data_IF_787198915275
#
_entry.id   IF_787198915275
#
_cell.length_a   1.000
_cell.length_b   1.000
_cell.length_c   1.000
_cell.angle_alpha   90.00
_cell.angle_beta   90.00
_cell.angle_gamma   90.00
#
_symmetry.space_group_name_H-M   'P 1'
#
loop_
_entity.id
_entity.type
_entity.pdbx_description
1 polymer ?
#
# COMPACT_ATOMS: atom_id res chain seq x y z
N UNK A 1 -1.27 30.52 11.37
CA UNK A 1 -0.90 29.20 11.04
C UNK A 1 -2.09 28.45 10.37
N UNK A 2 -1.71 28.77 8.87
CA UNK A 2 -2.14 28.31 7.80
C UNK A 2 -2.85 26.57 7.76
N UNK A 3 -3.95 26.65 8.02
CA UNK A 3 -4.50 25.18 8.10
C UNK A 3 -5.72 24.96 7.07
N UNK A 4 -6.25 23.34 6.69
CA UNK A 4 -7.26 23.66 6.09
C UNK A 4 -7.71 22.39 6.85
N UNK A 5 -9.16 22.12 6.75
CA UNK A 5 -10.05 21.09 7.37
C UNK A 5 -10.65 20.14 6.19
N UNK A 6 -11.02 18.96 6.37
CA UNK A 6 -11.73 17.70 5.67
C UNK A 6 -12.44 16.99 6.35
N UNK A 7 -13.78 16.81 6.38
CA UNK A 7 -14.49 15.85 7.14
C UNK A 7 -14.52 14.70 6.32
N UNK A 8 -14.24 13.48 6.92
CA UNK A 8 -14.30 12.18 6.20
C UNK A 8 -15.03 11.03 6.72
N UNK A 9 -15.97 10.80 6.82
CA UNK A 9 -16.80 9.95 7.45
C UNK A 9 -17.50 10.95 8.58
N UNK A 10 -17.36 10.10 9.88
CA UNK A 10 -17.38 10.91 11.48
C UNK A 10 -15.84 11.67 11.80
N UNK A 11 -15.10 11.52 11.02
CA UNK A 11 -13.59 11.96 11.23
C UNK A 11 -13.28 13.34 10.94
N UNK A 12 -12.63 14.22 11.14
CA UNK A 12 -11.81 15.34 10.90
C UNK A 12 -10.40 14.71 10.22
N UNK A 13 -10.10 15.42 9.31
CA UNK A 13 -8.54 16.14 9.07
C UNK A 13 -8.00 17.13 8.64
N UNK A 14 -7.03 17.27 9.73
CA UNK A 14 -6.53 18.61 9.56
C UNK A 14 -5.44 19.13 8.56
N UNK A 15 -5.02 19.42 8.41
CA UNK A 15 -3.22 20.05 7.22
C UNK A 15 -3.03 21.27 8.19
N UNK A 16 -1.91 21.02 8.74
CA UNK A 16 -1.27 22.30 9.15
C UNK A 16 0.11 22.55 9.22
N UNK A 17 0.09 24.10 8.49
CA UNK A 17 1.76 24.43 8.25
C UNK A 17 2.03 24.80 9.61
N UNK A 18 3.50 24.52 10.24
CA UNK A 18 3.87 24.22 11.69
C UNK A 18 4.66 23.45 12.47
N UNK A 19 5.14 23.68 13.82
CA UNK A 19 5.36 22.59 14.32
C UNK A 19 4.45 21.55 14.85
N UNK A 20 4.90 20.08 14.63
CA UNK A 20 3.99 19.26 15.50
C UNK A 20 3.91 19.33 17.30
N UNK A 21 5.31 19.96 17.87
CA UNK A 21 4.46 20.09 18.71
C UNK A 21 3.91 20.92 19.78
N UNK A 22 3.30 21.36 18.70
CA UNK A 22 2.30 22.53 19.18
C UNK A 22 0.61 22.03 18.43
N UNK A 23 0.82 20.58 18.92
CA UNK A 23 -0.70 19.89 18.84
C UNK A 23 -1.19 19.18 19.71
N UNK A 24 -2.21 19.59 19.82
CA UNK A 24 -3.38 19.16 20.90
C UNK A 24 -3.70 17.41 21.09
N UNK A 25 -3.39 16.82 19.70
CA UNK A 25 -3.72 15.53 19.60
C UNK A 25 -3.21 14.81 20.81
N UNK A 26 -3.68 13.48 21.43
CA UNK A 26 -3.41 12.83 22.45
C UNK A 26 -2.42 12.33 21.93
N UNK A 27 -1.62 11.49 20.73
CA UNK A 27 -0.68 11.25 19.98
C UNK A 27 -0.02 12.07 19.29
N UNK A 28 1.36 11.95 19.20
CA UNK A 28 1.97 12.69 18.13
C UNK A 28 3.38 11.81 17.84
N UNK A 29 2.73 11.54 16.36
CA UNK A 29 4.10 10.19 15.64
C UNK A 29 5.36 10.73 15.73
N UNK A 30 6.40 10.00 15.87
CA UNK A 30 7.42 10.09 15.80
C UNK A 30 8.35 9.78 14.65
N UNK A 31 9.13 10.38 13.76
CA UNK A 31 9.65 9.60 12.68
C UNK A 31 11.65 9.14 13.25
N UNK A 32 11.88 8.07 13.29
CA UNK A 32 12.75 7.92 14.21
C UNK A 32 13.61 6.43 13.34
N UNK A 33 14.92 6.32 13.94
CA UNK A 33 15.59 5.09 13.39
C UNK A 33 15.29 3.93 14.46
N UNK A 34 15.69 2.75 14.00
CA UNK A 34 15.39 1.70 14.42
C UNK A 34 16.32 1.50 15.63
N UNK A 35 16.89 2.27 16.69
CA UNK A 35 17.09 2.52 17.81
C UNK A 35 16.82 3.55 18.38
N UNK A 36 15.64 4.35 17.98
CA UNK A 36 15.07 5.67 18.39
C UNK A 36 16.41 6.46 19.11
N UNK A 37 17.10 6.97 17.95
CA UNK A 37 18.51 7.67 19.15
C UNK A 37 17.36 9.27 19.12
N UNK A 38 16.48 9.41 18.69
CA UNK A 38 15.61 10.81 18.85
C UNK A 38 16.75 12.44 18.87
N UNK A 39 18.14 11.55 17.44
CA UNK A 39 19.09 13.34 17.13
C UNK A 39 18.70 14.02 16.32
N UNK A 40 17.78 14.15 15.20
CA UNK A 40 17.06 15.20 14.74
C UNK A 40 15.80 14.75 14.41
N UNK A 41 15.44 15.96 13.55
CA UNK A 41 14.28 16.46 13.47
C UNK A 41 12.87 16.61 14.35
N UNK A 42 11.86 15.91 13.32
CA UNK A 42 11.00 16.07 14.85
C UNK A 42 11.04 15.08 16.16
N UNK A 43 11.65 14.16 15.55
CA UNK A 43 11.84 13.47 16.97
C UNK A 43 13.25 14.00 18.01
N UNK A 44 13.97 15.05 17.90
CA UNK A 44 14.70 15.94 18.35
C UNK A 44 13.48 16.46 19.45
N UNK A 45 12.75 17.11 18.47
CA UNK A 45 11.89 18.17 18.94
C UNK A 45 11.16 17.59 19.98
N UNK A 46 10.33 16.41 19.74
CA UNK A 46 9.91 15.57 20.41
C UNK A 46 10.59 15.53 22.14
N UNK A 47 11.48 14.88 22.13
CA UNK A 47 12.37 14.88 23.01
C UNK A 47 12.92 16.07 23.92
N UNK A 48 13.05 17.18 23.06
CA UNK A 48 13.37 18.85 23.96
C UNK A 48 12.02 18.87 24.39
N UNK A 49 11.02 18.80 24.43
CA UNK A 49 9.73 19.11 24.93
C UNK A 49 9.43 18.36 26.30
N UNK A 50 9.28 16.86 25.92
CA UNK A 50 8.69 15.79 26.61
C UNK A 50 9.58 15.19 27.62
N UNK A 51 11.35 15.74 27.40
CA UNK A 51 12.18 15.18 28.33
C UNK A 51 12.57 13.99 28.06
N UNK A 52 13.87 13.83 29.03
CA UNK A 52 14.55 12.49 28.57
C UNK A 52 13.98 11.27 29.10
N UNK A 53 12.74 11.08 29.67
CA UNK A 53 11.62 9.84 30.05
C UNK A 53 11.41 9.50 28.82
N UNK A 54 10.81 10.35 27.65
CA UNK A 54 10.48 9.51 26.32
C UNK A 54 11.65 8.96 25.43
N UNK A 55 12.68 9.25 25.69
CA UNK A 55 14.29 8.71 25.08
C UNK A 55 15.03 7.26 26.24
N UNK A 56 14.37 7.23 27.66
CA UNK A 56 14.28 5.91 28.56
C UNK A 56 13.29 4.88 28.39
N UNK A 57 12.51 5.16 27.97
CA UNK A 57 11.78 4.40 27.45
C UNK A 57 11.37 3.47 26.29
N UNK A 58 11.92 4.65 25.27
CA UNK A 58 12.00 3.87 24.01
C UNK A 58 13.30 3.26 24.33
N UNK A 59 14.26 3.25 24.59
CA UNK A 59 15.95 2.84 24.68
C UNK A 59 15.47 1.25 25.27
N UNK A 60 14.20 0.74 25.78
CA UNK A 60 13.95 -0.26 26.62
C UNK A 60 13.15 -1.31 25.24
N UNK A 61 12.65 -0.80 24.28
CA UNK A 61 12.46 -1.29 23.25
C UNK A 61 13.16 -1.74 21.77
N UNK A 62 14.35 -1.11 21.85
CA UNK A 62 14.70 -1.10 20.97
C UNK A 62 15.89 -2.40 20.77
N UNK A 63 16.57 -3.15 19.47
CA UNK A 63 16.11 -2.58 17.93
C UNK A 63 14.62 -2.77 17.91
N UNK A 64 14.37 -1.89 17.03
CA UNK A 64 12.47 -2.05 16.35
C UNK A 64 12.92 -1.98 14.82
N UNK A 65 12.13 -2.66 14.65
CA UNK A 65 12.16 -3.11 12.63
C UNK A 65 11.79 -2.17 11.94
N UNK A 66 12.23 -2.37 10.93
CA UNK A 66 11.62 -0.98 9.90
C UNK A 66 10.52 -1.03 9.56
N UNK A 67 9.80 -0.06 9.25
CA UNK A 67 8.37 0.04 9.19
C UNK A 67 7.12 -0.04 10.54
N UNK A 68 7.86 -0.62 11.75
CA UNK A 68 7.28 -1.19 12.92
C UNK A 68 7.34 0.17 13.67
N UNK A 69 6.13 0.10 14.49
CA UNK A 69 5.68 1.41 15.62
C UNK A 69 6.00 1.10 17.33
N UNK A 70 6.96 1.76 17.95
CA UNK A 70 6.93 1.78 19.26
C UNK A 70 6.45 2.77 20.09
N UNK A 71 5.52 2.61 20.87
CA UNK A 71 5.13 3.34 21.83
C UNK A 71 5.93 3.82 23.08
N UNK A 72 6.07 4.78 23.46
CA UNK A 72 6.05 5.56 25.04
C UNK A 72 5.31 6.35 25.53
N UNK A 73 5.40 6.86 26.36
CA UNK A 73 4.67 7.82 27.18
C UNK A 73 5.61 9.13 26.46
N UNK A 74 4.10 10.04 26.49
CA UNK A 74 4.78 11.58 26.36
C UNK A 74 5.79 12.60 27.08
N UNK A 75 5.95 11.72 28.27
CA UNK A 75 6.87 12.57 29.52
C UNK A 75 6.51 13.86 29.59
N UNK A 76 6.70 15.11 29.99
CA UNK A 76 6.06 16.01 30.51
C UNK A 76 5.09 16.92 29.36
N UNK A 77 4.77 16.46 28.39
CA UNK A 77 4.34 17.17 27.23
C UNK A 77 2.78 17.09 28.00
N UNK A 78 2.08 18.61 27.75
CA UNK A 78 1.05 18.71 28.27
C UNK A 78 -0.56 18.37 27.66
N UNK A 79 -0.56 17.66 26.21
CA UNK A 79 -1.61 17.80 25.98
C UNK A 79 -1.52 15.60 25.40
N UNK A 80 -0.03 15.39 25.14
CA UNK A 80 -0.03 14.25 24.59
C UNK A 80 0.25 13.05 25.65
N UNK A 81 -0.82 12.01 25.22
CA UNK A 81 -0.73 11.05 26.14
C UNK A 81 0.19 10.11 25.73
N UNK A 82 0.75 9.74 24.59
CA UNK A 82 2.04 9.00 24.32
C UNK A 82 2.30 9.53 22.40
N UNK A 83 3.81 9.11 22.48
CA UNK A 83 4.61 9.04 21.35
C UNK A 83 4.46 7.50 20.31
N UNK A 84 4.19 7.67 19.00
CA UNK A 84 3.83 6.76 18.42
C UNK A 84 5.59 6.46 17.58
N UNK A 85 6.48 6.18 17.73
CA UNK A 85 7.81 6.16 17.09
C UNK A 85 7.50 4.99 15.77
N UNK A 86 7.40 5.94 14.63
CA UNK A 86 7.73 5.16 13.27
C UNK A 86 9.23 5.00 12.99
N UNK A 87 9.64 3.75 12.63
CA UNK A 87 11.16 3.48 12.27
C UNK A 87 10.99 3.57 10.71
N UNK A 88 11.64 4.66 10.13
CA UNK A 88 12.04 4.73 8.63
C UNK A 88 13.27 4.89 8.62
N UNK A 89 14.12 4.87 9.39
CA UNK A 89 15.38 4.68 8.88
C UNK A 89 16.11 3.37 9.94
N UNK A 90 16.60 2.44 8.93
CA UNK A 90 17.48 1.42 9.22
C UNK A 90 18.57 1.15 7.92
N UNK A 91 19.47 1.98 8.09
CA UNK A 91 20.65 1.56 6.83
C UNK A 91 21.04 0.30 6.44
N UNK A 92 21.19 -0.71 7.67
CA UNK A 92 21.56 -2.05 6.74
C UNK A 92 20.10 -3.25 6.41
N UNK A 93 18.92 -2.65 7.37
CA UNK A 93 17.65 -3.34 6.54
C UNK A 93 17.33 -2.63 5.15
N UNK A 94 17.76 -1.24 5.12
CA UNK A 94 17.47 -1.12 3.51
C UNK A 94 17.91 -1.32 2.70
N UNK A 95 19.25 -1.60 3.26
CA UNK A 95 20.46 -2.10 1.89
C UNK A 95 19.91 -3.53 1.34
N UNK A 96 19.73 -4.04 2.31
CA UNK A 96 19.21 -5.92 2.46
C UNK A 96 17.87 -5.55 1.00
N UNK A 97 16.93 -5.10 1.67
CA UNK A 97 15.79 -4.77 0.52
C UNK A 97 16.11 -4.37 -0.48
N UNK A 98 17.13 -3.73 -0.80
CA UNK A 98 17.77 -2.91 -2.58
C UNK A 98 18.68 -4.25 -2.82
N UNK A 99 19.20 -5.07 -1.90
CA UNK A 99 20.06 -6.10 -2.52
C UNK A 99 19.15 -7.45 -2.78
N UNK A 100 17.69 -7.33 -2.43
CA UNK A 100 16.10 -8.48 -2.74
C UNK A 100 15.76 -7.49 -3.89
N UNK A 101 16.20 -6.80 -4.73
CA UNK A 101 16.04 -6.40 -6.47
C UNK A 101 14.49 -5.65 -5.71
N UNK A 102 14.30 -5.73 -4.76
CA UNK A 102 12.91 -4.54 -3.79
C UNK A 102 13.56 -2.66 -4.68
N UNK A 103 13.01 -2.33 -5.27
CA UNK A 103 12.85 -0.71 -5.78
C UNK A 103 13.01 0.28 -4.24
N UNK A 104 13.77 1.19 -4.77
CA UNK A 104 13.63 2.14 -3.75
C UNK A 104 12.03 2.64 -3.17
N UNK A 105 11.57 2.93 -4.27
CA UNK A 105 10.12 3.18 -4.70
C UNK A 105 9.32 2.52 -3.62
N UNK A 106 9.06 1.18 -4.05
CA UNK A 106 8.43 0.26 -3.42
C UNK A 106 8.48 0.11 -1.53
N UNK A 107 9.78 0.43 -1.36
CA UNK A 107 10.55 0.33 0.16
C UNK A 107 10.08 1.32 0.84
N UNK A 108 9.93 2.63 -0.04
CA UNK A 108 9.13 3.99 0.33
C UNK A 108 7.62 3.21 1.30
N UNK A 109 7.12 3.60 -0.41
CA UNK A 109 5.53 3.23 -0.40
C UNK A 109 5.04 1.73 0.57
N UNK A 110 5.79 1.02 1.03
CA UNK A 110 5.67 0.55 2.20
C UNK A 110 5.81 0.98 3.32
N UNK A 111 6.90 1.39 3.71
CA UNK A 111 7.61 2.10 4.98
C UNK A 111 6.22 3.20 5.37
N UNK A 112 5.63 4.17 4.64
CA UNK A 112 5.21 4.98 4.69
C UNK A 112 3.44 4.28 4.93
N UNK A 113 3.09 3.82 4.08
CA UNK A 113 1.58 2.99 4.25
C UNK A 113 1.35 1.95 5.79
N UNK A 114 2.66 1.39 6.02
CA UNK A 114 2.63 0.58 6.76
C UNK A 114 2.81 1.25 8.09
N UNK A 115 3.61 2.18 8.61
CA UNK A 115 4.00 2.85 9.47
C UNK A 115 2.30 3.96 9.88
N UNK A 116 1.60 3.98 9.07
CA UNK A 116 0.54 4.73 8.99
C UNK A 116 -0.70 4.04 9.68
N UNK A 117 -0.60 2.44 9.13
CA UNK A 117 -1.99 2.00 9.13
C UNK A 117 -1.54 1.37 10.77
N UNK A 118 -0.35 1.01 10.89
CA UNK A 118 0.15 0.32 12.16
C UNK A 118 -0.21 1.22 13.55
N UNK A 119 0.01 2.81 13.13
CA UNK A 119 -0.63 3.71 14.23
C UNK A 119 -2.21 3.59 14.16
N UNK A 120 -2.72 3.62 13.39
CA UNK A 120 -4.39 3.49 13.51
C UNK A 120 -4.69 2.15 14.17
N UNK A 121 -3.96 1.08 14.18
CA UNK A 121 -4.38 0.15 14.47
C UNK A 121 -4.22 0.34 16.12
N UNK A 122 -3.01 0.78 16.53
CA UNK A 122 -2.70 1.41 17.79
C UNK A 122 -3.65 2.30 18.40
N UNK A 123 -4.04 3.46 17.85
CA UNK A 123 -4.90 4.50 18.44
C UNK A 123 -6.26 3.72 18.65
N UNK A 124 -6.97 2.35 17.31
CA UNK A 124 -7.96 1.93 18.27
C UNK A 124 -8.30 0.81 18.89
N UNK A 125 -6.72 -0.04 19.18
CA UNK A 125 -5.96 -0.76 20.25
C UNK A 125 -6.24 -0.20 21.76
N UNK A 126 -5.51 0.98 21.95
CA UNK A 126 -5.62 1.77 23.07
C UNK A 126 -7.00 3.32 23.42
N UNK A 127 -7.70 2.89 22.98
CA UNK A 127 -9.39 3.58 22.40
C UNK A 127 -8.92 5.45 22.46
N UNK A 128 -7.69 5.19 21.52
CA UNK A 128 -7.42 7.04 21.62
C UNK A 128 -8.57 8.09 20.37
N UNK A 129 -8.62 9.02 20.61
CA UNK A 129 -9.43 9.70 19.66
C UNK A 129 -8.79 10.81 18.92
N UNK A 130 -7.63 10.95 18.66
CA UNK A 130 -6.37 12.14 17.73
C UNK A 130 -5.15 11.90 17.63
N UNK A 131 -4.89 11.65 16.53
CA UNK A 131 -3.67 11.69 16.56
C UNK A 131 -2.65 12.37 15.33
N UNK A 132 -1.17 13.35 15.57
CA UNK A 132 -1.11 14.13 15.03
C UNK A 132 0.28 13.30 14.26
N UNK A 133 0.42 13.52 12.81
CA UNK A 133 1.96 12.88 12.02
C UNK A 133 2.33 14.36 11.66
N UNK A 134 3.79 13.94 11.64
CA UNK A 134 4.42 14.88 10.72
C UNK A 134 4.66 13.99 9.29
N UNK A 135 4.92 15.00 8.34
CA UNK A 135 5.67 14.06 6.93
C UNK A 135 6.39 13.20 6.93
N UNK A 136 6.29 11.69 7.44
CA UNK A 136 6.98 11.00 7.78
C UNK A 136 8.14 10.52 6.86
N UNK A 137 9.21 10.68 6.62
CA UNK A 137 10.52 9.95 5.92
C UNK A 137 11.10 11.70 5.21
N UNK A 138 9.85 13.01 5.32
CA UNK A 138 10.68 14.13 4.45
C UNK A 138 12.09 14.49 4.92
N UNK A 139 12.26 13.91 6.59
CA UNK A 139 13.40 15.16 6.43
C UNK A 139 14.94 14.24 6.49
N UNK A 140 14.92 13.24 7.55
CA UNK A 140 16.16 12.49 7.30
C UNK A 140 16.53 11.42 6.41
N UNK A 141 15.28 11.00 5.89
CA UNK A 141 15.43 10.04 5.11
C UNK A 141 15.20 10.55 3.85
N UNK A 142 15.47 11.79 3.44
CA UNK A 142 15.52 12.43 2.35
C UNK A 142 14.41 12.02 1.51
N UNK A 143 12.96 11.87 1.44
CA UNK A 143 11.92 11.55 0.92
C UNK A 143 10.87 12.99 -0.23
N UNK A 144 11.32 12.51 -1.25
CA UNK A 144 10.11 13.64 -1.89
C UNK A 144 8.85 13.66 -0.89
N UNK A 145 8.57 15.20 -0.20
CA UNK A 145 6.94 15.58 0.20
C UNK A 145 6.11 15.77 -0.30
N UNK A 146 6.17 15.60 -1.64
CA UNK A 146 5.09 15.30 -2.74
C UNK A 146 4.56 14.08 -2.72
N UNK A 147 5.77 12.87 -2.63
CA UNK A 147 5.30 11.31 -2.48
C UNK A 147 4.99 11.05 -1.66
N UNK A 148 5.93 11.51 -0.18
CA UNK A 148 4.80 11.39 1.30
C UNK A 148 3.96 11.58 1.69
N UNK A 149 3.16 12.77 1.18
CA UNK A 149 1.67 12.73 1.33
C UNK A 149 0.80 12.33 0.58
N UNK A 150 1.67 12.11 -0.93
CA UNK A 150 0.35 11.06 -1.34
C UNK A 150 0.19 9.41 -1.22
N UNK A 151 1.47 9.02 -0.81
CA UNK A 151 1.39 7.63 0.01
C UNK A 151 0.35 7.83 1.69
N UNK A 152 1.03 9.12 2.35
CA UNK A 152 0.28 9.14 3.90
C UNK A 152 -1.17 9.31 3.61
N UNK A 153 -1.41 10.17 2.18
CA UNK A 153 -2.89 10.53 2.25
C UNK A 153 -3.61 9.37 1.84
N UNK A 154 -3.21 8.46 1.08
CA UNK A 154 -3.88 7.19 1.11
C UNK A 154 -3.80 6.11 2.17
N UNK A 155 -2.96 5.84 2.92
CA UNK A 155 -3.02 5.21 4.39
C UNK A 155 -4.48 5.95 5.33
N UNK A 156 -4.07 6.82 5.58
CA UNK A 156 -4.87 7.78 6.18
C UNK A 156 -6.42 8.06 5.43
N UNK A 157 -7.20 7.83 4.61
CA UNK A 157 -8.15 7.77 3.91
C UNK A 157 -8.57 6.47 3.74
N UNK A 158 -7.81 5.55 3.70
CA UNK A 158 -8.22 4.04 3.73
C UNK A 158 -8.54 3.62 5.32
N UNK A 159 -7.80 4.04 6.40
CA UNK A 159 -8.00 3.61 7.28
C UNK A 159 -9.36 4.32 7.99
N UNK A 160 -9.72 5.82 7.76
CA UNK A 160 -10.85 6.39 8.05
C UNK A 160 -12.30 5.87 7.67
N UNK A 161 -11.78 5.61 6.39
CA UNK A 161 -12.93 4.68 5.59
C UNK A 161 -13.16 3.18 6.36
N UNK A 162 -12.47 2.55 6.58
CA UNK A 162 -13.00 1.43 7.35
C UNK A 162 -12.94 1.31 8.84
N UNK A 163 -13.46 2.76 9.22
CA UNK A 163 -13.68 2.69 10.65
C UNK A 163 -15.20 3.52 10.78
N UNK A 164 -15.62 3.36 11.81
CA UNK A 164 -16.87 3.86 12.11
C UNK A 164 -16.35 5.12 13.21
N UNK A 165 -15.97 4.81 13.95
CA UNK A 165 -14.89 5.82 15.19
C UNK A 165 -14.83 7.28 14.75
N UNK A 166 -15.15 8.55 15.09
CA UNK A 166 -14.66 9.64 15.19
C UNK A 166 -13.59 9.93 15.74
N UNK A 167 -12.45 10.19 14.60
CA UNK A 167 -10.96 10.47 14.95
C UNK A 167 -10.91 11.82 14.32
N UNK A 168 -9.85 12.76 14.86
CA UNK A 168 -9.04 13.97 14.75
C UNK A 168 -7.73 13.49 14.61
N UNK A 169 -7.65 13.82 12.84
CA UNK A 169 -6.35 13.64 12.61
C UNK A 169 -5.79 15.04 12.36
N UNK A 170 -4.43 15.25 12.39
CA UNK A 170 -3.81 15.88 11.96
C UNK A 170 -2.56 15.64 11.15
N UNK A 171 -2.23 15.95 10.16
CA UNK A 171 -0.94 16.29 9.53
C UNK A 171 -0.38 17.58 9.61
N UNK A 172 0.81 17.68 9.63
CA UNK A 172 1.56 18.51 10.25
C UNK A 172 2.80 18.49 9.00
N UNK A 173 2.84 19.65 7.87
CA UNK A 173 3.92 20.16 6.88
C UNK A 173 4.95 21.87 7.76
N UNK A 174 6.00 21.29 7.96
CA UNK A 174 7.09 21.68 8.44
C UNK A 174 8.15 22.33 7.45
N UNK A 175 7.90 23.57 6.87
CA UNK A 175 8.90 23.59 5.95
C UNK A 175 10.35 24.86 6.42
N UNK A 176 11.18 24.21 7.30
CA UNK A 176 12.21 24.84 7.84
C UNK A 176 13.26 25.89 6.65
N UNK A 177 13.07 25.27 5.84
CA UNK A 177 14.22 26.12 4.52
C UNK A 177 13.12 26.76 3.99
N UNK A 178 11.76 26.91 3.82
CA UNK A 178 10.76 27.66 2.60
C UNK A 178 11.60 27.23 1.06
N UNK A 179 11.19 26.06 0.96
CA UNK A 179 11.63 25.60 -0.32
C UNK A 179 10.53 25.52 -1.00
N UNK A 180 9.29 25.27 -0.70
CA UNK A 180 8.41 25.44 -1.12
C UNK A 180 7.16 26.70 -1.37
N UNK A 181 6.70 26.92 -2.21
CA UNK A 181 6.00 27.68 -2.57
C UNK A 181 4.96 27.96 -2.09
N UNK A 182 3.87 29.16 -1.96
CA UNK A 182 2.31 28.40 -1.50
C UNK A 182 1.16 28.18 -2.49
N UNK A 183 1.58 28.07 -3.92
CA UNK A 183 1.05 27.14 -5.14
C UNK A 183 1.56 25.59 -4.45
N UNK A 184 2.34 25.49 -4.01
CA UNK A 184 3.00 23.97 -4.07
C UNK A 184 1.95 23.58 -3.03
N UNK A 185 2.50 24.20 -1.95
CA UNK A 185 1.24 23.96 -0.58
C UNK A 185 -0.37 23.41 -0.75
N UNK A 186 -0.88 24.57 -1.82
CA UNK A 186 -2.50 24.80 -2.14
C UNK A 186 -2.59 23.37 -3.19
N UNK A 187 -1.75 23.17 -3.81
CA UNK A 187 -1.28 21.94 -5.02
C UNK A 187 -1.37 20.59 -4.10
N UNK A 188 -0.56 20.22 -2.64
CA UNK A 188 -0.92 19.54 -2.01
C UNK A 188 -1.88 19.33 -0.76
N UNK A 189 -2.63 20.36 -0.75
CA UNK A 189 -3.84 20.23 -0.10
C UNK A 189 -5.22 20.24 -1.04
N UNK A 190 -5.00 20.56 -2.28
CA UNK A 190 -6.11 19.97 -3.69
C UNK A 190 -6.02 18.33 -3.96
N UNK A 191 -4.28 17.52 -3.76
CA UNK A 191 -4.30 16.44 -4.34
C UNK A 191 -4.99 15.26 -2.75
N UNK A 192 -5.17 15.96 -1.74
CA UNK A 192 -5.17 14.86 -1.03
C UNK A 192 -6.47 15.21 -0.60
N UNK A 193 -7.36 16.48 -0.67
CA UNK A 193 -8.74 16.80 -1.19
C UNK A 193 -9.86 15.47 -2.63
N UNK A 194 -8.85 16.01 -3.16
CA UNK A 194 -9.58 15.13 -4.23
C UNK A 194 -9.40 13.50 -4.09
N UNK A 195 -8.46 12.77 -3.55
CA UNK A 195 -8.34 11.63 -2.74
C UNK A 195 -9.53 11.04 -1.79
N UNK A 196 -9.55 11.88 -1.05
CA UNK A 196 -10.36 11.84 0.07
C UNK A 196 -12.05 11.75 -0.66
N UNK A 197 -12.28 13.16 -1.06
CA UNK A 197 -13.43 13.14 -1.48
C UNK A 197 -13.77 11.65 -2.60
N UNK A 198 -12.94 11.54 -3.71
CA UNK A 198 -12.88 10.56 -4.57
C UNK A 198 -13.27 8.57 -3.60
N UNK A 199 -13.07 8.86 -2.17
CA UNK A 199 -12.92 8.01 -1.57
C UNK A 199 -14.49 7.82 -1.17
N UNK A 200 -14.61 9.00 -0.45
CA UNK A 200 -15.87 9.23 -0.11
C UNK A 200 -17.43 8.99 -0.56
N UNK A 201 -16.65 9.39 -2.08
CA UNK A 201 -17.97 9.06 -3.51
C UNK A 201 -18.08 7.12 -3.63
N UNK A 202 -17.13 6.91 -3.85
CA UNK A 202 -16.89 5.37 -4.00
C UNK A 202 -17.73 4.60 -3.11
N UNK A 203 -17.68 5.40 -1.45
CA UNK A 203 -18.34 4.86 -0.11
C UNK A 203 -20.05 5.34 -0.29
N UNK A 204 -20.30 6.19 -0.51
CA UNK A 204 -21.73 6.58 -0.97
C UNK A 204 -22.03 5.54 -2.12
N UNK A 205 -21.52 5.18 -3.26
CA UNK A 205 -21.76 4.55 -4.38
C UNK A 205 -22.44 2.95 -3.86
N UNK A 206 -21.29 2.71 -2.87
CA UNK A 206 -21.63 1.29 -2.16
C UNK A 206 -22.73 1.27 -0.85
N UNK A 207 -23.44 2.53 -0.77
CA UNK A 207 -24.44 2.76 0.16
C UNK A 207 -25.63 2.96 -0.24
N UNK A 208 -26.00 3.35 -1.63
CA UNK A 208 -27.45 3.79 -2.33
C UNK A 208 -27.87 2.02 -3.21
N UNK A 209 -28.74 1.46 -2.21
CA UNK A 209 -29.32 0.63 -2.87
C UNK A 209 -30.08 0.18 -4.53
N UNK A 210 -29.87 1.31 -5.00
CA UNK A 210 -30.45 1.97 -5.81
C UNK A 210 -29.48 2.35 -7.10
N UNK A 211 -28.83 1.30 -7.91
CA UNK A 211 -28.29 1.00 -9.23
C UNK A 211 -28.82 -0.17 -9.86
N UNK A 212 -29.88 -0.43 -10.14
CA UNK A 212 -30.15 -1.21 -11.77
C UNK A 212 -29.16 -0.77 -12.32
N UNK A 213 -28.35 -2.28 -13.09
CA UNK A 213 -27.67 -2.06 -14.38
C UNK A 213 -26.25 -1.12 -14.14
N UNK A 214 -25.31 -1.73 -13.15
CA UNK A 214 -23.98 -2.05 -13.70
C UNK A 214 -23.67 -3.10 -12.53
N UNK A 215 -23.93 -4.29 -12.19
CA UNK A 215 -23.77 -4.87 -11.35
C UNK A 215 -22.01 -5.15 -10.96
N UNK A 216 -20.93 -4.43 -10.48
CA UNK A 216 -20.00 -5.19 -9.66
C UNK A 216 -20.45 -5.57 -8.49
N UNK A 217 -20.51 -6.42 -8.51
CA UNK A 217 -20.77 -7.73 -7.20
C UNK A 217 -19.61 -7.69 -6.63
N UNK A 218 -19.64 -6.65 -5.77
CA UNK A 218 -18.38 -7.09 -4.10
C UNK A 218 -19.61 -8.49 -4.00
N UNK A 219 -18.70 -9.30 -4.22
CA UNK A 219 -18.99 -10.80 -3.50
C UNK A 219 -18.18 -10.41 -2.02
N UNK A 220 -18.36 -9.48 -1.17
CA UNK A 220 -17.96 -10.36 0.34
C UNK A 220 -16.76 -11.94 -0.14
N UNK A 221 -15.03 -11.44 -0.25
CA UNK A 221 -14.76 -12.61 -0.06
C UNK A 221 -14.69 -13.01 1.48
N UNK A 222 -15.01 -14.14 1.98
CA UNK A 222 -15.37 -14.71 2.82
C UNK A 222 -13.53 -14.69 3.30
N UNK A 223 -13.41 -14.57 4.71
CA UNK A 223 -11.90 -15.29 4.84
C UNK A 223 -12.41 -16.65 4.69
N UNK A 224 -10.69 -16.60 3.79
CA UNK A 224 -10.55 -17.96 3.09
C UNK A 224 -10.30 -19.01 4.35
N UNK A 225 -11.86 -19.76 4.15
CA UNK A 225 -12.16 -21.27 4.27
C UNK A 225 -10.97 -21.76 3.29
N UNK A 226 -9.84 -22.42 3.65
CA UNK A 226 -9.24 -23.26 2.74
C UNK A 226 -9.67 -24.32 1.64
N UNK A 227 -11.10 -24.73 2.20
CA UNK A 227 -11.58 -25.71 1.35
C UNK A 227 -13.13 -25.24 0.54
N UNK A 228 -13.13 -23.79 0.10
CA UNK A 228 -13.61 -23.65 -1.22
C UNK A 228 -13.02 -22.95 -2.36
N UNK A 229 -11.49 -22.78 -2.10
CA UNK A 229 -10.99 -22.45 -3.63
C UNK A 229 -11.45 -23.08 -4.75
N UNK A 230 -12.21 -22.57 -6.00
CA UNK A 230 -12.75 -23.45 -7.29
C UNK A 230 -11.92 -22.75 -8.04
N UNK A 231 -11.32 -21.42 -8.42
CA UNK A 231 -10.62 -21.26 -9.52
C UNK A 231 -10.04 -21.93 -9.86
N UNK A 232 -9.81 -21.90 -11.25
CA UNK A 232 -8.73 -22.55 -12.27
C UNK A 232 -7.60 -21.91 -13.24
N UNK A 233 -7.37 -20.64 -12.72
CA UNK A 233 -6.43 -20.15 -13.17
C UNK A 233 -6.11 -18.92 -12.75
N UNK A 234 -4.68 -18.55 -12.16
CA UNK A 234 -4.21 -17.12 -11.85
C UNK A 234 -4.20 -16.23 -12.92
N UNK A 235 -4.14 -15.07 -12.09
CA UNK A 235 -3.88 -14.03 -13.33
C UNK A 235 -3.20 -13.18 -12.53
N UNK A 236 -1.25 -13.21 -13.12
CA UNK A 236 -0.60 -12.35 -12.77
C UNK A 236 -0.42 -11.10 -13.32
N UNK A 237 -0.38 -10.07 -12.89
CA UNK A 237 -0.62 -8.97 -13.64
C UNK A 237 0.15 -7.12 -12.79
N UNK A 238 0.81 -6.23 -13.37
CA UNK A 238 1.29 -5.11 -12.41
C UNK A 238 0.11 -4.37 -12.72
N UNK A 239 -0.61 -3.79 -11.60
CA UNK A 239 -1.38 -2.28 -11.66
C UNK A 239 -1.70 -1.59 -12.30
N UNK A 240 -0.15 -1.16 -12.87
CA UNK A 240 -0.29 -0.20 -13.93
C UNK A 240 -0.98 -0.69 -15.09
N UNK A 241 -1.24 -2.02 -15.43
CA UNK A 241 -1.53 -2.63 -16.59
C UNK A 241 -3.36 -3.30 -15.95
N UNK A 242 -4.32 -2.91 -15.71
CA UNK A 242 -5.14 -2.91 -14.65
C UNK A 242 -6.28 -2.69 -15.84
N UNK A 243 -6.13 -2.03 -16.73
CA UNK A 243 -6.69 -2.02 -17.66
C UNK A 243 -7.33 -3.23 -18.63
N UNK A 244 -6.14 -3.85 -18.91
CA UNK A 244 -6.00 -5.24 -19.77
C UNK A 244 -6.21 -6.17 -19.15
N UNK A 245 -5.44 -6.20 -18.16
CA UNK A 245 -6.17 -7.15 -17.25
C UNK A 245 -7.65 -7.44 -16.71
N UNK A 246 -8.39 -6.31 -16.37
CA UNK A 246 -10.39 -5.78 -16.34
C UNK A 246 -10.74 -6.49 -17.88
N UNK A 247 -9.86 -6.68 -18.83
CA UNK A 247 -10.51 -6.98 -20.25
C UNK A 247 -10.24 -8.63 -20.00
N UNK A 248 -9.38 -8.86 -19.71
CA UNK A 248 -9.29 -10.26 -19.76
C UNK A 248 -10.23 -11.20 -18.84
N UNK A 249 -10.06 -10.59 -17.77
CA UNK A 249 -10.91 -10.82 -16.34
C UNK A 249 -12.72 -11.42 -17.40
N UNK A 250 -13.19 -10.28 -18.15
CA UNK A 250 -14.41 -10.06 -18.58
C UNK A 250 -14.21 -11.58 -19.84
N UNK A 251 -13.14 -11.75 -20.78
CA UNK A 251 -12.52 -12.85 -21.56
C UNK A 251 -13.14 -14.00 -20.78
N UNK A 252 -12.78 -14.20 -20.01
CA UNK A 252 -12.87 -15.22 -18.74
C UNK A 252 -14.30 -15.81 -17.89
N UNK A 253 -14.99 -14.58 -17.57
CA UNK A 253 -16.04 -14.38 -17.55
C UNK A 253 -17.26 -14.97 -18.72
N UNK A 254 -16.81 -14.27 -19.27
CA UNK A 254 -18.21 -14.91 -20.69
C UNK A 254 -17.81 -16.14 -21.36
N UNK A 255 -16.68 -16.67 -20.92
CA UNK A 255 -16.24 -18.14 -21.27
C UNK A 255 -16.53 -19.16 -20.41
N UNK A 256 -17.04 -18.63 -19.03
CA UNK A 256 -17.27 -19.35 -17.80
C UNK A 256 -16.47 -20.26 -17.19
N UNK A 257 -14.78 -19.19 -16.93
CA UNK A 257 -13.10 -19.95 -16.96
C UNK A 257 -13.19 -18.99 -15.50
N UNK A 258 -13.41 -19.91 -14.64
CA UNK A 258 -13.03 -19.73 -13.20
C UNK A 258 -11.71 -18.74 -13.11
N UNK A 259 -11.17 -17.65 -12.58
CA UNK A 259 -10.11 -17.30 -12.42
C UNK A 259 -10.00 -16.83 -10.77
N UNK A 260 -8.99 -16.70 -10.63
CA UNK A 260 -8.03 -15.27 -9.20
C UNK A 260 -7.53 -14.93 -9.68
N UNK A 261 -7.54 -13.22 -8.96
CA UNK A 261 -7.00 -12.04 -9.64
C UNK A 261 -6.82 -11.17 -8.41
N UNK A 262 -5.61 -10.74 -7.91
CA UNK A 262 -5.77 -9.55 -7.33
C UNK A 262 -6.19 -8.37 -7.78
N UNK A 263 -7.43 -8.40 -6.67
CA UNK A 263 -8.37 -7.03 -6.80
C UNK A 263 -7.64 -6.03 -5.97
N UNK A 264 -7.55 -6.60 -4.53
CA UNK A 264 -7.57 -5.73 -3.35
C UNK A 264 -5.99 -5.06 -3.34
N UNK A 265 -4.64 -5.58 -3.94
CA UNK A 265 -3.85 -5.15 -4.23
C UNK A 265 -2.92 -5.15 -2.48
N UNK A 266 -3.47 -5.43 -1.04
CA UNK A 266 -2.94 -5.52 0.47
C UNK A 266 -1.88 -6.38 0.10
N UNK A 267 -0.92 -6.37 -0.15
CA UNK A 267 0.59 -6.88 0.52
C UNK A 267 0.60 -6.81 1.81
N UNK A 268 0.22 -6.51 2.71
CA UNK A 268 0.71 -6.28 4.23
C UNK A 268 -0.01 -7.27 5.01
N UNK A 269 -0.29 -7.99 4.65
CA UNK A 269 -0.37 -9.42 6.03
C UNK A 269 0.57 -10.14 5.34
N UNK A 270 0.89 -11.19 6.77
CA UNK A 270 1.63 -13.24 6.09
C UNK A 270 0.59 -13.69 5.55
N UNK A 271 -0.73 -13.19 6.00
CA UNK A 271 -1.86 -14.52 5.64
C UNK A 271 -2.02 -13.83 3.59
N UNK A 272 -1.97 -12.81 3.57
CA UNK A 272 -1.99 -12.36 2.12
C UNK A 272 -1.17 -12.90 0.68
N UNK A 273 0.24 -13.45 1.40
CA UNK A 273 1.45 -13.85 0.71
C UNK A 273 0.79 -15.41 0.58
N UNK A 274 0.57 -15.97 1.79
CA UNK A 274 -0.04 -16.87 1.76
C UNK A 274 -1.51 -17.08 0.31
N UNK A 275 -2.09 -16.45 0.31
CA UNK A 275 -3.29 -16.61 -0.06
C UNK A 275 -2.93 -16.92 -1.64
N UNK A 276 -1.99 -15.55 -2.06
CA UNK A 276 -1.28 -16.08 -3.51
C UNK A 276 -0.53 -16.93 -3.65
N UNK A 277 0.20 -17.93 -2.90
CA UNK A 277 0.35 -18.91 -3.08
C UNK A 277 -0.89 -20.00 -3.13
N UNK A 278 -1.19 -20.36 -2.31
CA UNK A 278 -2.59 -21.06 -1.98
C UNK A 278 -3.77 -20.60 -3.24
N UNK A 279 -3.09 -19.62 -4.22
CA UNK A 279 -4.14 -19.06 -5.23
C UNK A 279 -3.07 -20.32 -6.54
N UNK A 280 -1.83 -19.86 -6.06
CA UNK A 280 -1.24 -19.97 -7.40
C UNK A 280 -1.26 -21.75 -7.53
N UNK A 281 -1.16 -22.13 -6.51
CA UNK A 281 -1.28 -23.95 -6.19
C UNK A 281 -2.33 -24.47 -6.45
N UNK A 282 -3.34 -24.39 -6.10
CA UNK A 282 -4.79 -24.43 -6.66
C UNK A 282 -5.15 -24.52 -8.23
N UNK A 283 -4.58 -23.33 -9.02
CA UNK A 283 -4.96 -22.99 -10.51
C UNK A 283 -4.06 -24.29 -11.31
N UNK A 284 -4.57 -24.62 -12.13
CA UNK A 284 -4.22 -25.68 -13.44
C UNK A 284 -2.91 -24.40 -14.45
N UNK A 285 -3.53 -23.24 -14.55
CA UNK A 285 -3.04 -21.79 -15.35
C UNK A 285 -2.51 -20.99 -14.72
N UNK A 286 -1.38 -20.46 -15.02
CA UNK A 286 -1.31 -18.83 -14.51
C UNK A 286 -0.84 -17.90 -16.22
N UNK A 287 -2.24 -16.81 -16.03
CA UNK A 287 -1.84 -15.52 -17.64
C UNK A 287 -0.40 -14.87 -16.67
N UNK A 288 -0.07 -15.04 -17.37
CA UNK A 288 1.31 -13.80 -17.53
C UNK A 288 0.87 -12.68 -17.86
N UNK A 289 0.18 -11.75 -17.64
CA UNK A 289 0.14 -9.97 -18.35
C UNK A 289 2.05 -9.30 -18.45
N UNK A 290 2.30 -9.70 -19.70
CA UNK A 290 3.86 -9.54 -20.14
C UNK A 290 4.05 -7.56 -20.52
N UNK A 291 4.43 -7.31 -19.60
CA UNK A 291 5.10 -5.56 -20.27
C UNK A 291 6.01 -5.14 -19.33
N UNK A 292 6.45 -4.35 -19.70
CA UNK A 292 7.16 -3.25 -19.13
C UNK A 292 7.29 -2.96 -17.76
N UNK A 293 6.13 -2.38 -17.23
CA UNK A 293 5.76 -2.90 -15.97
C UNK A 293 5.74 -3.78 -14.94
N UNK A 294 5.22 -5.24 -15.60
CA UNK A 294 5.34 -6.05 -15.13
C UNK A 294 6.94 -6.91 -14.80
N UNK A 295 7.24 -6.91 -15.67
CA UNK A 295 8.29 -7.33 -15.92
C UNK A 295 9.99 -6.47 -15.28
N UNK A 296 9.02 -5.22 -14.13
CA UNK A 296 9.88 -4.66 -13.86
C UNK A 296 9.19 -4.94 -12.39
N UNK A 297 8.13 -5.56 -12.09
CA UNK A 297 7.27 -5.84 -10.97
C UNK A 297 7.88 -7.19 -10.10
N UNK A 298 8.54 -6.88 -9.03
CA UNK A 298 9.17 -8.01 -7.93
C UNK A 298 8.07 -8.87 -7.49
N UNK A 299 6.54 -8.43 -7.58
CA UNK A 299 5.54 -9.42 -7.31
C UNK A 299 5.62 -10.27 -8.58
N UNK A 300 4.95 -9.66 -9.43
CA UNK A 300 5.15 -10.48 -10.78
C UNK A 300 5.61 -11.81 -10.71
N UNK A 301 7.34 -10.99 -10.70
CA UNK A 301 8.05 -11.50 -11.19
C UNK A 301 8.29 -12.86 -9.97
N UNK A 302 8.15 -12.84 -8.81
CA UNK A 302 7.82 -13.83 -8.09
C UNK A 302 6.66 -14.56 -8.15
N UNK A 303 5.89 -14.20 -8.46
CA UNK A 303 4.11 -14.98 -8.97
C UNK A 303 4.30 -15.96 -10.17
N UNK A 304 5.28 -16.01 -10.99
CA UNK A 304 5.73 -16.39 -12.50
C UNK A 304 7.10 -17.20 -11.94
N UNK A 305 8.07 -16.86 -10.82
CA UNK A 305 8.97 -17.58 -10.67
C UNK A 305 8.39 -18.79 -9.94
N UNK A 306 7.33 -18.79 -9.01
CA UNK A 306 6.73 -19.61 -8.38
C UNK A 306 5.79 -20.41 -8.97
N UNK A 307 5.39 -20.20 -9.99
CA UNK A 307 4.62 -21.09 -10.79
C UNK A 307 5.01 -21.62 -11.36
N UNK A 308 6.30 -21.02 -12.07
CA UNK A 308 6.89 -22.08 -12.58
C UNK A 308 7.86 -23.52 -11.99
N UNK A 309 8.18 -22.79 -10.81
CA UNK A 309 9.20 -23.91 -9.62
C UNK A 309 7.53 -24.69 -9.33
N UNK A 310 6.70 -24.38 -9.26
CA UNK A 310 5.04 -25.54 -9.29
C UNK A 310 4.85 -26.52 -10.62
N UNK A 311 5.30 -25.72 -11.45
CA UNK A 311 5.60 -26.71 -12.80
C UNK A 311 3.71 -26.71 -13.45
N UNK A 312 3.25 -24.84 -13.18
CA UNK A 312 1.83 -24.61 -13.73
C UNK A 312 2.22 -24.29 -14.96
N UNK A 313 0.83 -24.40 -16.02
CA UNK A 313 1.04 -24.11 -17.56
C UNK A 313 0.86 -22.71 -17.13
N UNK A 314 2.14 -21.80 -17.88
CA UNK A 314 1.81 -20.70 -17.54
C UNK A 314 1.44 -19.70 -19.26
N UNK A 315 0.73 -18.78 -19.95
CA UNK A 315 0.18 -18.27 -20.61
C UNK A 315 0.85 -16.96 -20.89
N UNK A 316 1.54 -16.33 -21.00
CA UNK A 316 2.40 -15.12 -21.44
C UNK A 316 1.38 -14.87 -22.47
N UNK A 317 0.39 -13.48 -22.05
CA UNK A 317 0.24 -12.66 -23.31
C UNK A 317 0.64 -11.04 -22.89
N UNK A 318 1.63 -11.03 -24.33
CA UNK A 318 2.68 -9.75 -24.32
C UNK A 318 2.18 -8.13 -25.05
N UNK A 319 2.21 -7.47 -24.06
CA UNK A 319 1.38 -5.88 -24.37
C UNK A 319 2.49 -4.86 -24.96
N UNK A 320 4.14 -5.34 -24.75
CA UNK A 320 4.66 -4.37 -25.47
C UNK A 320 5.95 -5.18 -26.04
N UNK A 321 7.34 -4.96 -26.41
CA UNK A 321 8.70 -5.68 -27.02
C UNK A 321 9.20 -5.64 -25.66
N UNK A 322 8.81 -5.51 -24.12
CA UNK A 322 10.07 -5.49 -23.45
C UNK A 322 10.15 -6.96 -23.45
N UNK A 323 11.60 -7.70 -23.28
CA UNK A 323 12.34 -8.66 -23.00
C UNK A 323 11.28 -9.13 -20.93
N UNK A 324 11.56 -10.47 -21.12
CA UNK A 324 11.05 -10.84 -19.94
C UNK A 324 12.19 -10.58 -18.53
N UNK A 325 11.74 -10.66 -17.41
CA UNK A 325 12.53 -10.31 -16.62
C UNK A 325 14.10 -11.23 -16.55
N UNK A 326 15.28 -10.75 -16.17
CA UNK A 326 16.29 -11.82 -16.02
C UNK A 326 16.28 -13.46 -15.50
N UNK A 327 15.54 -13.07 -14.40
CA UNK A 327 15.17 -14.17 -13.34
C UNK A 327 14.10 -14.98 -13.70
N UNK A 328 13.49 -14.88 -14.33
CA UNK A 328 12.45 -15.71 -15.33
C UNK A 328 12.28 -15.95 -16.12
N UNK A 329 13.17 -15.34 -17.11
CA UNK A 329 13.35 -15.28 -18.77
C UNK A 329 13.95 -16.94 -19.10
N UNK A 330 14.89 -17.69 -18.62
CA UNK A 330 15.22 -19.25 -19.07
C UNK A 330 14.12 -20.02 -18.55
N UNK A 331 13.00 -19.61 -17.87
CA UNK A 331 11.96 -20.45 -17.33
C UNK A 331 10.75 -20.16 -18.39
N UNK A 332 10.22 -19.45 -19.23
CA UNK A 332 9.52 -18.82 -19.68
C UNK A 332 9.84 -18.31 -21.52
N UNK A 333 11.15 -18.58 -21.79
CA UNK A 333 11.52 -18.21 -22.93
C UNK A 333 10.93 -18.73 -24.43
N UNK A 334 10.83 -20.47 -23.55
CA UNK A 334 10.15 -21.50 -24.70
C UNK A 334 9.04 -21.40 -25.04
N UNK A 335 8.15 -20.89 -24.10
CA UNK A 335 6.73 -20.90 -24.23
C UNK A 335 5.88 -20.13 -25.21
N UNK A 336 4.97 -19.89 -26.21
CA UNK A 336 4.36 -19.58 -26.89
C UNK A 336 3.68 -18.72 -26.20
N UNK A 337 3.92 -17.48 -26.69
CA UNK A 337 3.34 -16.20 -26.55
C UNK A 337 2.06 -15.28 -27.27
N UNK A 338 0.80 -15.55 -26.52
CA UNK A 338 -0.20 -14.51 -27.50
C UNK A 338 0.43 -12.81 -27.17
N UNK A 339 0.05 -12.62 -28.61
CA UNK A 339 0.53 -11.41 -28.58
C UNK A 339 -0.82 -10.43 -28.52
N UNK A 340 -1.04 -9.28 -27.57
CA UNK A 340 -2.22 -9.04 -27.54
C UNK A 340 -2.32 -7.39 -28.28
N UNK A 341 -1.20 -6.95 -29.27
CA UNK A 341 -1.58 -6.38 -30.31
C UNK A 341 -3.20 -6.02 -30.88
N UNK A 342 -3.87 -7.21 -31.06
CA UNK A 342 -5.56 -7.34 -31.85
C UNK A 342 -5.99 -7.92 -30.59
N UNK A 343 -6.70 -7.06 -30.04
CA UNK A 343 -7.93 -7.71 -28.83
C UNK A 343 -8.53 -8.74 -29.12
N UNK A 344 -8.98 -8.57 -30.27
CA UNK A 344 -10.39 -9.75 -30.71
C UNK A 344 -9.71 -10.64 -31.10
N UNK A 345 -8.83 -11.28 -31.73
CA UNK A 345 -7.98 -12.30 -32.11
C UNK A 345 -7.52 -12.93 -30.82
N UNK A 346 -6.92 -12.05 -30.56
CA UNK A 346 -6.06 -12.51 -29.05
C UNK A 346 -6.19 -13.29 -27.93
N UNK A 347 -8.08 -12.64 -28.02
CA UNK A 347 -8.85 -13.25 -27.02
C UNK A 347 -9.64 -14.73 -27.42
N UNK A 348 -9.62 -15.03 -28.87
CA UNK A 348 -9.87 -15.91 -29.10
C UNK A 348 -8.92 -17.26 -28.93
N UNK A 349 -7.57 -16.62 -29.34
CA UNK A 349 -6.20 -17.82 -28.76
C UNK A 349 -6.00 -18.00 -27.36
N UNK A 350 -6.34 -16.66 -26.33
CA UNK A 350 -6.40 -16.73 -25.70
C UNK A 350 -7.51 -18.14 -24.52
N UNK A 351 -9.00 -18.47 -24.50
CA UNK A 351 -9.62 -19.14 -25.01
C UNK A 351 -9.29 -20.65 -24.98
N UNK A 352 -9.12 -20.42 -26.38
CA UNK A 352 -8.74 -22.05 -27.10
C UNK A 352 -7.42 -22.67 -26.63
N UNK A 353 -6.20 -21.61 -26.14
CA UNK A 353 -5.24 -21.94 -25.38
C UNK A 353 -5.53 -22.54 -23.97
N UNK A 354 -6.74 -22.13 -23.03
CA UNK A 354 -6.86 -22.31 -21.49
C UNK A 354 -7.70 -23.55 -21.30
N UNK A 355 -8.55 -23.36 -22.69
CA UNK A 355 -9.48 -24.59 -22.83
C UNK A 355 -8.82 -26.15 -23.04
N UNK A 356 -7.54 -25.61 -23.85
CA UNK A 356 -6.73 -27.14 -23.95
C UNK A 356 -5.66 -27.34 -22.79
N UNK A 357 -5.42 -26.12 -21.91
CA UNK A 357 -4.85 -26.56 -20.66
C UNK A 357 -5.65 -27.39 -19.70
N UNK A 358 -6.71 -26.55 -19.37
CA UNK A 358 -7.96 -26.98 -18.32
C UNK A 358 -8.25 -28.13 -18.43
N UNK A 359 -8.39 -28.69 -19.24
CA UNK A 359 -8.97 -30.19 -19.88
C UNK A 359 -8.34 -31.28 -20.13
N UNK A 360 -6.76 -30.79 -19.52
CA UNK A 360 -5.52 -31.90 -19.63
C UNK A 360 -5.27 -32.09 -18.00
#
# INVERSE_FOLDING_TARGET
MESRQYTFNNSTITIKFGNIIESHAEVIVSSDDCYITMGGGVSRAILHKGGQSIFKDAQKLVPISLGDVAVTTAGTMEYQKYIFHCITIDKKRRLQMLESHITEEDVLNYLLQHAVDKCFHLIQAMDLTSIAFPTIGAGAAHIPIQKVIEQMSIAIARNLGNTNRSLNVELYLYDIYNLYSESDYITLFESFAAKAALLEYKKNLANTDDYTDVTYIEKEVPSPDRGSMTHKVFISYSRKDKEVAQYICEILEKNGIEFWIDKKGIYSSSNYKELIVDAIEISKAVIFISSANSNNSMNVIREIGYAVNMNKSILPIKLDETPYAKSIRLDISDIDMIDFKNPMESSKKLVTSLMYVLNK
#
